data_IF_166413844828
#
_entry.id   IF_166413844828
#
_cell.length_a   1.000
_cell.length_b   1.000
_cell.length_c   1.000
_cell.angle_alpha   90.00
_cell.angle_beta   90.00
_cell.angle_gamma   90.00
#
_symmetry.space_group_name_H-M   'P 1'
#
loop_
_entity.id
_entity.type
_entity.pdbx_description
1 polymer ?
#
# COMPACT_ATOMS: atom_id res chain seq x y z
N UNK A 1 -41.12 3.72 6.28
CA UNK A 1 -40.39 5.30 6.11
C UNK A 1 -39.61 4.73 4.65
N UNK A 2 -39.14 6.12 3.65
CA UNK A 2 -38.16 5.75 2.44
C UNK A 2 -36.77 6.14 2.93
N UNK A 3 -36.11 5.31 2.44
CA UNK A 3 -35.00 5.22 2.06
C UNK A 3 -34.75 6.78 1.87
N UNK A 4 -33.29 7.84 2.28
CA UNK A 4 -33.15 8.85 2.27
C UNK A 4 -31.44 8.81 1.22
N UNK A 5 -31.26 9.99 0.85
CA UNK A 5 -29.65 9.66 0.55
C UNK A 5 -28.71 10.82 0.86
N UNK A 6 -27.46 10.65 1.29
CA UNK A 6 -26.82 11.73 1.14
C UNK A 6 -25.88 11.65 0.51
N UNK A 7 -25.53 12.96 -0.19
CA UNK A 7 -24.64 13.76 -1.40
C UNK A 7 -23.79 14.26 -1.27
N UNK A 8 -22.46 13.83 -1.19
CA UNK A 8 -21.11 15.06 -1.12
C UNK A 8 -20.71 15.41 -2.32
N UNK A 9 -20.32 17.02 -2.14
CA UNK A 9 -19.92 18.09 -2.96
C UNK A 9 -18.32 17.13 -2.61
N UNK A 10 -17.72 16.90 -3.70
CA UNK A 10 -16.17 16.63 -3.17
C UNK A 10 -15.13 17.48 -3.56
N UNK A 11 -15.85 18.88 -4.36
CA UNK A 11 -15.10 19.90 -4.82
C UNK A 11 -15.91 21.10 -5.03
N UNK A 12 -15.74 22.64 -5.10
CA UNK A 12 -16.78 22.90 -5.79
C UNK A 12 -16.14 24.35 -6.19
N UNK A 13 -15.56 24.90 -7.24
CA UNK A 13 -14.55 25.84 -7.50
C UNK A 13 -13.38 25.67 -7.22
N UNK A 14 -12.59 24.51 -7.16
CA UNK A 14 -11.23 24.63 -6.40
C UNK A 14 -10.87 24.36 -5.02
N UNK A 15 -12.04 24.70 -4.74
CA UNK A 15 -12.45 24.52 -2.64
C UNK A 15 -12.86 23.16 -2.55
N UNK A 16 -12.03 23.02 -1.54
CA UNK A 16 -12.97 21.48 -0.91
C UNK A 16 -13.42 21.82 0.43
N UNK A 17 -14.20 23.26 0.92
CA UNK A 17 -15.08 23.75 1.46
C UNK A 17 -16.34 23.59 0.74
N UNK A 18 -17.28 22.55 1.01
CA UNK A 18 -18.67 22.51 0.29
C UNK A 18 -19.92 22.21 1.63
N UNK A 19 -20.84 21.46 0.85
CA UNK A 19 -21.41 21.22 0.97
C UNK A 19 -22.36 19.71 1.12
N UNK A 20 -22.12 18.83 1.95
CA UNK A 20 -23.34 17.53 2.05
C UNK A 20 -25.01 18.48 1.42
N UNK A 21 -25.32 17.21 0.56
CA UNK A 21 -26.94 17.30 0.39
C UNK A 21 -27.68 16.11 1.22
N UNK A 22 -28.44 16.16 2.18
CA UNK A 22 -29.65 15.34 2.68
C UNK A 22 -30.68 15.41 2.25
N UNK A 23 -30.96 14.37 1.09
CA UNK A 23 -31.85 13.79 0.09
C UNK A 23 -33.55 13.29 0.85
N UNK A 24 -34.22 14.12 1.32
CA UNK A 24 -35.34 13.82 1.59
C UNK A 24 -36.19 12.53 1.26
N UNK A 25 -36.47 11.67 1.30
CA UNK A 25 -37.43 10.94 0.39
C UNK A 25 -38.87 10.30 0.55
N UNK A 26 -39.67 10.59 0.01
CA UNK A 26 -41.05 10.34 -0.26
C UNK A 26 -41.78 9.64 -0.80
N UNK A 27 -43.47 9.40 -1.33
CA UNK A 27 -44.30 8.86 -1.71
C UNK A 27 -43.72 8.78 -3.38
N UNK A 28 -43.76 10.06 -4.22
CA UNK A 28 -43.39 10.38 -5.09
C UNK A 28 -42.10 10.27 -4.94
N UNK A 29 -40.53 9.73 -4.32
CA UNK A 29 -39.41 9.81 -4.36
C UNK A 29 -38.68 10.68 -4.24
N UNK A 30 -37.76 11.25 -4.66
CA UNK A 30 -36.79 11.97 -4.25
C UNK A 30 -37.35 13.61 -4.65
N UNK A 31 -36.98 14.76 -4.69
CA UNK A 31 -37.17 15.98 -4.73
C UNK A 31 -36.20 16.90 -4.59
N UNK A 32 -36.07 18.08 -5.28
CA UNK A 32 -35.04 18.92 -5.04
C UNK A 32 -35.75 20.13 -4.06
N UNK A 33 -36.91 19.81 -3.44
CA UNK A 33 -37.15 20.92 -2.68
C UNK A 33 -37.42 20.05 -1.63
N UNK A 34 -36.98 18.78 -1.23
CA UNK A 34 -36.99 17.91 -0.04
C UNK A 34 -35.21 17.79 0.21
N UNK A 35 -34.83 18.95 0.36
CA UNK A 35 -32.91 19.07 0.53
C UNK A 35 -32.91 19.77 1.53
N UNK A 36 -31.91 19.44 2.48
CA UNK A 36 -31.17 20.15 3.58
C UNK A 36 -29.49 19.83 3.35
N UNK A 37 -28.70 20.94 3.25
CA UNK A 37 -27.63 21.10 3.25
C UNK A 37 -26.68 21.39 4.44
N UNK A 38 -25.61 20.44 4.67
CA UNK A 38 -25.13 20.79 5.78
C UNK A 38 -23.63 21.54 5.42
N UNK A 39 -23.30 22.07 6.34
CA UNK A 39 -21.30 22.71 5.56
C UNK A 39 -20.32 21.62 6.03
N UNK A 40 -20.00 21.16 4.78
CA UNK A 40 -18.64 20.44 5.05
C UNK A 40 -17.59 20.59 4.24
N UNK A 41 -16.33 20.37 5.30
CA UNK A 41 -14.71 20.44 4.85
C UNK A 41 -14.20 19.56 4.44
N UNK A 42 -14.15 19.37 2.68
CA UNK A 42 -14.00 18.20 2.13
C UNK A 42 -14.19 16.72 2.57
N UNK A 43 -15.67 16.81 2.56
CA UNK A 43 -16.27 15.46 2.53
C UNK A 43 -15.29 14.31 2.00
N UNK A 44 -14.19 14.12 2.31
CA UNK A 44 -13.48 12.50 2.40
C UNK A 44 -14.27 11.50 2.47
N UNK A 45 -13.98 10.19 1.98
CA UNK A 45 -14.26 9.20 2.46
C UNK A 45 -15.95 8.55 2.79
N UNK A 46 -16.87 9.29 2.04
CA UNK A 46 -18.14 8.55 2.55
C UNK A 46 -18.12 7.14 1.91
N UNK A 47 -17.31 6.71 1.71
CA UNK A 47 -17.50 5.13 1.55
C UNK A 47 -17.21 4.72 3.14
N UNK A 48 -18.06 3.62 3.46
CA UNK A 48 -18.50 2.76 4.51
C UNK A 48 -17.47 1.30 4.65
N UNK A 49 -16.35 1.79 3.68
CA UNK A 49 -15.02 0.91 3.86
C UNK A 49 -13.56 1.54 3.72
N UNK A 50 -12.84 1.44 4.70
CA UNK A 50 -11.20 1.85 5.09
C UNK A 50 -10.67 1.91 3.47
N UNK A 51 -10.64 2.89 3.05
CA UNK A 51 -8.96 2.83 2.39
C UNK A 51 -8.06 2.18 2.87
N UNK A 52 -7.72 0.77 1.83
CA UNK A 52 -6.75 0.06 2.36
C UNK A 52 -6.40 -0.43 0.96
N UNK A 53 -5.53 -1.73 0.98
CA UNK A 53 -5.01 -2.38 -0.44
C UNK A 53 -6.21 -3.20 -1.02
N UNK A 54 -6.11 -2.65 -2.68
CA UNK A 54 -7.50 -3.33 -3.58
C UNK A 54 -7.43 -4.82 -2.93
N UNK A 55 -6.55 -5.64 -3.10
CA UNK A 55 -6.19 -7.32 -2.72
C UNK A 55 -7.28 -7.95 -1.67
N UNK A 56 -6.33 -7.85 -0.44
CA UNK A 56 -6.48 -7.93 0.73
C UNK A 56 -6.54 -7.03 1.85
N UNK A 57 -7.17 -5.25 1.80
CA UNK A 57 -7.52 -4.57 2.46
C UNK A 57 -6.78 -4.21 3.82
N UNK A 58 -5.33 -4.78 3.28
CA UNK A 58 -4.41 -4.49 4.24
C UNK A 58 -3.65 -3.41 4.18
N UNK A 59 -2.94 -2.76 5.05
CA UNK A 59 -1.81 -1.67 4.90
C UNK A 59 -0.76 -1.26 4.32
N UNK A 60 -0.22 -2.69 3.84
CA UNK A 60 0.73 -2.48 2.97
C UNK A 60 0.40 -2.55 0.95
N UNK A 61 1.48 -2.03 0.25
CA UNK A 61 1.17 -1.56 -1.04
C UNK A 61 2.66 -2.45 -1.03
N UNK A 62 2.75 -3.55 -2.06
CA UNK A 62 3.54 -4.06 -2.59
C UNK A 62 4.33 -3.60 -4.21
N UNK A 63 5.86 -3.97 -4.21
CA UNK A 63 6.59 -3.44 -5.20
C UNK A 63 7.52 -5.14 -5.03
N UNK A 64 7.32 -5.22 -6.20
CA UNK A 64 8.27 -6.69 -6.64
C UNK A 64 9.63 -6.00 -7.61
N UNK A 65 10.85 -6.32 -7.34
CA UNK A 65 11.90 -5.80 -7.83
C UNK A 65 11.98 -6.66 -9.73
N UNK A 66 12.78 -6.16 -10.61
CA UNK A 66 13.01 -7.39 -11.72
C UNK A 66 14.08 -8.19 -11.03
N UNK A 67 14.51 -9.54 -12.04
CA UNK A 67 15.27 -10.48 -11.56
C UNK A 67 16.50 -10.13 -11.47
N UNK A 68 17.57 -9.77 -9.93
CA UNK A 68 18.51 -9.82 -10.77
C UNK A 68 19.82 -11.02 -10.40
N UNK A 69 20.26 -11.45 -11.82
CA UNK A 69 21.47 -12.42 -11.39
C UNK A 69 23.04 -11.63 -11.17
N UNK A 70 22.94 -12.76 -10.30
CA UNK A 70 24.20 -13.04 -9.36
C UNK A 70 25.60 -13.28 -10.10
N UNK A 71 26.63 -12.89 -9.76
CA UNK A 71 27.85 -13.38 -10.45
C UNK A 71 28.45 -14.95 -9.51
N UNK A 72 28.82 -15.61 -10.52
CA UNK A 72 29.29 -16.59 -9.70
C UNK A 72 29.70 -16.26 -8.53
N UNK A 73 29.42 -17.41 -7.36
CA UNK A 73 29.89 -17.31 -6.19
C UNK A 73 29.65 -16.24 -5.20
N UNK A 74 28.73 -14.99 -6.03
CA UNK A 74 28.61 -13.92 -5.39
C UNK A 74 27.17 -13.93 -4.41
N UNK A 75 27.17 -13.79 -3.32
CA UNK A 75 25.64 -14.01 -2.46
C UNK A 75 25.55 -12.90 -1.45
N UNK A 76 23.82 -12.58 -1.77
CA UNK A 76 23.29 -11.13 -1.37
C UNK A 76 23.63 -11.78 0.36
N UNK A 77 24.56 -10.39 0.78
CA UNK A 77 24.66 -10.12 2.32
C UNK A 77 24.00 -9.08 3.40
N UNK A 78 23.37 -8.40 2.40
CA UNK A 78 22.49 -7.28 3.08
C UNK A 78 21.24 -6.37 2.15
N UNK A 79 20.34 -6.23 2.62
CA UNK A 79 19.38 -5.39 2.32
C UNK A 79 18.82 -3.92 2.56
N UNK A 80 18.93 -2.99 2.10
CA UNK A 80 18.96 -1.65 2.43
C UNK A 80 17.82 -0.94 1.68
N UNK A 81 17.50 0.51 2.11
CA UNK A 81 16.97 1.16 1.01
C UNK A 81 17.49 2.75 1.57
N UNK A 82 17.24 3.86 0.00
CA UNK A 82 17.47 4.97 1.42
C UNK A 82 15.63 5.71 0.73
N UNK A 83 15.38 6.44 1.68
CA UNK A 83 13.47 6.45 1.11
C UNK A 83 13.48 7.72 2.88
N UNK A 84 12.46 8.81 2.25
CA UNK A 84 11.59 9.20 3.53
C UNK A 84 10.74 8.51 3.77
N UNK A 85 10.73 8.19 5.13
CA UNK A 85 9.51 7.36 5.79
C UNK A 85 9.23 8.43 6.74
N UNK A 86 7.64 9.00 6.22
CA UNK A 86 6.88 9.51 7.66
C UNK A 86 6.44 9.03 8.87
N UNK A 87 6.50 9.64 10.12
CA UNK A 87 5.59 9.01 11.28
C UNK A 87 4.54 8.10 10.36
N UNK A 88 4.55 7.14 11.89
CA UNK A 88 3.10 6.10 11.10
C UNK A 88 2.99 5.54 9.79
N UNK A 89 4.18 5.46 8.85
CA UNK A 89 4.98 4.56 7.66
C UNK A 89 5.93 3.63 8.31
N UNK A 90 5.72 2.96 7.06
CA UNK A 90 6.89 1.96 7.05
C UNK A 90 7.51 1.18 5.84
N UNK A 91 8.65 1.26 5.56
CA UNK A 91 9.16 0.12 4.57
C UNK A 91 9.39 -1.36 4.80
N UNK A 92 9.50 -1.72 4.56
CA UNK A 92 10.11 -3.21 4.87
C UNK A 92 10.32 -4.46 3.37
N UNK A 93 11.19 -5.49 3.43
CA UNK A 93 11.65 -6.00 2.38
C UNK A 93 11.80 -7.73 2.90
N UNK A 94 11.16 -9.09 1.80
CA UNK A 94 11.42 -9.86 1.54
C UNK A 94 11.92 -10.48 0.39
N UNK A 95 12.35 -11.43 0.69
CA UNK A 95 13.61 -11.77 -0.71
C UNK A 95 13.47 -13.03 -1.00
N UNK A 96 13.42 -13.67 -2.17
CA UNK A 96 13.53 -14.63 -2.66
C UNK A 96 14.83 -14.64 -3.53
N UNK A 97 15.41 -15.95 -3.70
CA UNK A 97 16.46 -16.63 -4.82
C UNK A 97 16.44 -17.82 -5.45
N UNK A 98 16.25 -17.96 -6.51
CA UNK A 98 16.58 -19.62 -6.98
C UNK A 98 17.89 -19.13 -7.95
N UNK A 99 18.24 -20.55 -8.36
CA UNK A 99 19.42 -20.75 -9.83
C UNK A 99 18.65 -20.62 -10.85
N UNK A 100 17.55 -20.61 -11.51
CA UNK A 100 16.55 -20.14 -12.71
C UNK A 100 15.42 -19.47 -12.86
N UNK A 101 15.24 -18.92 -13.68
CA UNK A 101 14.23 -17.60 -13.50
C UNK A 101 12.56 -18.50 -13.16
N UNK A 102 12.71 -20.12 -13.93
CA UNK A 102 11.55 -20.38 -13.65
C UNK A 102 11.41 -20.69 -12.11
N UNK A 103 12.14 -21.52 -11.52
CA UNK A 103 12.13 -21.32 -9.98
C UNK A 103 12.28 -20.51 -9.08
N UNK A 104 12.25 -19.49 -9.72
CA UNK A 104 12.43 -17.78 -9.43
C UNK A 104 11.25 -17.03 -8.70
N UNK A 105 10.24 -17.68 -9.69
CA UNK A 105 8.94 -17.31 -10.62
C UNK A 105 8.13 -18.07 -9.52
N UNK A 106 8.35 -19.08 -8.70
CA UNK A 106 7.69 -19.97 -8.14
C UNK A 106 8.03 -20.10 -6.42
N UNK A 107 8.88 -19.90 -6.35
CA UNK A 107 10.22 -19.35 -5.31
C UNK A 107 8.93 -18.08 -4.05
N UNK A 108 9.01 -18.43 -2.98
CA UNK A 108 8.00 -17.61 -2.09
C UNK A 108 9.18 -16.38 -1.24
N UNK A 109 8.51 -15.50 -1.05
CA UNK A 109 9.61 -14.58 -0.60
C UNK A 109 9.29 -14.57 1.32
N UNK A 110 10.63 -14.66 1.33
CA UNK A 110 11.06 -14.72 2.75
C UNK A 110 11.44 -13.59 3.45
N UNK A 111 11.31 -13.66 4.82
CA UNK A 111 12.44 -13.03 5.51
C UNK A 111 13.86 -13.33 6.44
N UNK A 112 14.06 -12.65 7.59
CA UNK A 112 15.06 -13.14 8.16
C UNK A 112 15.44 -14.57 8.91
N UNK A 113 14.09 -14.56 8.89
CA UNK A 113 13.59 -16.01 9.65
C UNK A 113 13.44 -17.69 8.61
N UNK A 114 13.42 -16.90 7.40
CA UNK A 114 13.45 -18.03 6.31
C UNK A 114 11.69 -18.21 5.91
N UNK A 115 10.86 -17.43 6.77
CA UNK A 115 9.41 -17.55 6.68
C UNK A 115 8.51 -16.67 6.36
N UNK A 116 7.75 -16.68 5.61
CA UNK A 116 6.94 -15.33 5.00
C UNK A 116 6.27 -14.83 6.01
N UNK A 117 6.62 -14.84 7.27
CA UNK A 117 5.79 -14.16 8.35
C UNK A 117 6.67 -12.90 8.99
N UNK A 118 8.54 -13.24 8.50
CA UNK A 118 9.21 -12.34 9.26
C UNK A 118 9.44 -11.24 7.98
N UNK A 119 9.93 -9.83 8.45
CA UNK A 119 10.37 -9.12 7.37
C UNK A 119 11.96 -8.54 7.63
N UNK A 120 12.57 -7.94 6.87
CA UNK A 120 14.29 -7.26 6.76
C UNK A 120 13.61 -5.86 6.81
N UNK A 121 14.24 -5.69 7.93
CA UNK A 121 14.38 -3.71 8.07
C UNK A 121 15.64 -3.40 7.25
N UNK A 122 15.44 -1.95 7.23
CA UNK A 122 16.61 -1.48 6.41
C UNK A 122 17.81 -1.35 6.79
N UNK A 123 18.77 -2.21 6.29
CA UNK A 123 20.39 -2.01 6.31
C UNK A 123 20.23 -3.60 6.89
N UNK A 124 19.33 -4.79 7.20
CA UNK A 124 19.44 -5.94 7.63
C UNK A 124 20.34 -6.83 6.90
N UNK A 125 21.50 -7.80 7.36
CA UNK A 125 22.17 -8.71 7.29
C UNK A 125 21.10 -9.90 7.04
N UNK A 126 21.22 -10.27 5.32
CA UNK A 126 20.54 -11.18 4.93
C UNK A 126 21.52 -12.87 5.83
N UNK A 127 20.55 -13.45 5.38
CA UNK A 127 21.27 -14.87 6.04
C UNK A 127 20.15 -15.78 5.51
N UNK A 128 20.73 -17.16 4.99
CA UNK A 128 20.18 -18.10 4.38
C UNK A 128 19.82 -17.87 2.94
N UNK A 129 19.93 -16.83 2.13
CA UNK A 129 19.19 -16.71 0.85
C UNK A 129 20.83 -17.55 -0.63
N UNK A 130 20.43 -18.13 -0.67
CA UNK A 130 20.94 -18.35 -1.89
C UNK A 130 20.18 -18.96 -3.49
N UNK A 131 21.07 -18.35 -4.43
CA UNK A 131 20.50 -18.78 -5.75
C UNK A 131 21.09 -17.70 -6.81
N UNK A 132 21.34 -17.85 -8.52
CA UNK A 132 21.82 -17.46 -8.90
C UNK A 132 21.21 -16.31 -9.27
N UNK A 133 19.88 -16.23 -9.30
CA UNK A 133 18.89 -14.89 -9.22
C UNK A 133 18.25 -14.47 -8.02
N UNK A 134 18.37 -12.82 -7.79
CA UNK A 134 17.34 -12.89 -6.58
C UNK A 134 16.34 -12.01 -6.87
N UNK A 135 15.29 -11.74 -6.21
CA UNK A 135 14.14 -10.39 -6.30
C UNK A 135 14.00 -9.89 -4.58
N UNK A 136 13.51 -9.12 -4.36
CA UNK A 136 13.11 -8.14 -3.13
C UNK A 136 11.54 -7.88 -3.44
N UNK A 137 10.82 -7.67 -2.70
CA UNK A 137 9.58 -7.85 -2.66
C UNK A 137 9.36 -6.17 -1.31
N UNK A 138 9.15 -5.14 -1.69
CA UNK A 138 9.16 -4.09 -0.78
C UNK A 138 7.25 -4.36 -0.20
N UNK A 139 7.40 -3.85 0.90
CA UNK A 139 5.81 -3.72 1.53
C UNK A 139 6.12 -2.16 2.16
N UNK A 140 5.31 -1.79 1.78
CA UNK A 140 5.39 0.04 1.61
C UNK A 140 3.87 0.37 2.35
N UNK A 141 3.81 0.64 4.19
CA UNK A 141 2.44 0.76 4.34
C UNK A 141 2.66 2.08 5.78
N UNK A 142 1.49 2.06 6.19
CA UNK A 142 0.87 3.13 6.33
C UNK A 142 -0.52 2.98 7.41
N UNK A 143 -0.25 3.06 8.77
CA UNK A 143 -1.74 3.38 9.63
C UNK A 143 -2.70 3.81 8.78
N UNK A 144 -3.86 3.69 8.89
CA UNK A 144 -4.94 3.91 8.48
C UNK A 144 -4.98 4.34 6.80
N UNK A 145 -3.92 3.86 6.20
CA UNK A 145 -3.29 4.07 4.58
C UNK A 145 -3.39 5.37 4.84
N UNK A 146 -2.76 6.55 5.51
CA UNK A 146 -2.85 7.47 5.56
C UNK A 146 -1.17 8.29 5.19
N UNK A 147 -0.97 8.33 4.64
CA UNK A 147 0.74 8.96 4.16
C UNK A 147 1.52 7.70 3.16
N UNK A 148 2.95 7.95 2.55
CA UNK A 148 3.51 7.53 1.76
C UNK A 148 5.03 7.56 2.26
N UNK A 149 5.57 6.31 2.17
CA UNK A 149 7.02 6.77 2.31
C UNK A 149 7.71 6.95 0.63
N UNK A 150 8.74 6.99 0.67
CA UNK A 150 9.09 7.96 -1.00
C UNK A 150 10.55 6.83 -0.85
N UNK A 151 10.51 6.07 -1.20
CA UNK A 151 11.74 5.70 -1.42
C UNK A 151 12.61 5.41 -2.80
N UNK A 152 13.86 6.17 -2.80
CA UNK A 152 14.58 6.60 -4.04
C UNK A 152 15.73 5.26 -4.97
N UNK A 153 15.88 4.59 -3.68
CA UNK A 153 16.75 3.70 -4.50
C UNK A 153 16.41 2.59 -3.31
N UNK A 154 17.10 1.24 -3.69
CA UNK A 154 16.96 -0.07 -2.79
C UNK A 154 18.29 -0.36 -3.52
N UNK A 155 19.26 -0.78 -1.98
CA UNK A 155 20.58 -1.96 -3.02
C UNK A 155 20.48 -3.27 -1.97
N UNK A 156 21.26 -4.00 -2.66
CA UNK A 156 21.82 -5.41 -1.99
C UNK A 156 23.36 -5.34 -2.24
N UNK A 157 23.74 -5.41 -0.87
CA UNK A 157 25.42 -6.13 -0.91
C UNK A 157 25.47 -7.24 -1.13
N UNK A 158 26.68 -8.04 -1.82
CA UNK A 158 26.54 -9.12 -1.82
C UNK A 158 28.55 -9.65 -1.73
#
# INVERSE_FOLDING_TARGET
>A
GYVDLIVAGHRAYGSHRTEVAIWWNGPEGFSEERRSYLPCLGPHDMVGVDIGNQYDRGPEEYYISPSIELAEGEQITKIGWVADVPRKTWVRATLRAADSLAELESAAFVGPDGTDQSYYENGDSVVNLTGRYVQYRLAIGAINNIGTPRITEVYLEA
#
